data_IF_029369744461
#
_entry.id   IF_029369744461
#
_cell.length_a   1.000
_cell.length_b   1.000
_cell.length_c   1.000
_cell.angle_alpha   90.00
_cell.angle_beta   90.00
_cell.angle_gamma   90.00
#
_symmetry.space_group_name_H-M   'P 1'
#
loop_
_entity.id
_entity.type
_entity.pdbx_description
1 polymer ?
#
# COMPACT_ATOMS: atom_id res chain seq x y z
N UNK A 1 -4.09 -5.41 19.69
CA UNK A 1 -4.04 -3.68 19.92
C UNK A 1 -4.47 -2.90 18.67
N UNK A 2 -4.86 -1.79 18.12
CA UNK A 2 -4.88 -1.56 17.04
C UNK A 2 -3.65 -0.28 16.52
N UNK A 3 -3.32 0.12 15.07
CA UNK A 3 -2.25 0.30 14.97
C UNK A 3 -2.47 1.95 13.54
N UNK A 4 -1.32 2.40 13.30
CA UNK A 4 -1.52 3.29 12.42
C UNK A 4 -0.47 3.28 11.63
N UNK A 5 -0.36 4.21 10.14
CA UNK A 5 0.71 3.86 9.23
C UNK A 5 0.43 5.02 7.97
N UNK A 6 1.00 5.16 7.18
CA UNK A 6 1.14 6.17 5.82
C UNK A 6 1.36 4.91 4.53
N UNK A 7 0.89 5.86 4.27
CA UNK A 7 1.28 5.83 2.16
C UNK A 7 2.36 6.06 2.01
N UNK A 8 3.83 5.42 0.74
CA UNK A 8 4.81 6.52 0.05
C UNK A 8 5.06 5.73 -0.78
N UNK A 9 4.39 6.27 -1.98
CA UNK A 9 4.98 5.72 -3.15
C UNK A 9 6.26 5.87 -4.32
N UNK A 10 6.84 6.70 -3.48
CA UNK A 10 8.34 7.13 -3.82
C UNK A 10 9.33 7.05 -3.32
N UNK A 11 8.66 6.35 -2.06
CA UNK A 11 10.43 5.89 -0.98
C UNK A 11 11.28 5.41 -1.41
N UNK A 12 11.34 4.52 -2.35
CA UNK A 12 12.66 3.58 -3.36
C UNK A 12 13.24 4.09 -4.03
N UNK A 13 12.56 5.47 -3.79
CA UNK A 13 13.35 6.84 -5.22
C UNK A 13 14.44 7.92 -4.30
N UNK A 14 13.99 7.86 -3.07
CA UNK A 14 14.49 8.98 -2.09
C UNK A 14 16.39 7.94 -2.11
N UNK A 15 17.18 8.71 -1.56
CA UNK A 15 18.37 8.73 -1.15
C UNK A 15 18.41 7.70 -0.11
N UNK A 16 19.79 6.98 0.15
CA UNK A 16 19.61 6.16 1.15
C UNK A 16 19.63 6.73 2.86
N UNK A 17 20.35 7.73 3.03
CA UNK A 17 20.19 8.94 4.04
C UNK A 17 18.80 9.69 4.45
N UNK A 18 17.61 10.07 2.99
CA UNK A 18 16.47 10.55 3.16
C UNK A 18 15.60 9.46 3.67
N UNK A 19 15.60 8.12 2.89
CA UNK A 19 14.89 6.73 3.72
C UNK A 19 15.27 6.35 4.99
N UNK A 20 16.64 6.62 5.36
CA UNK A 20 16.85 5.98 6.68
C UNK A 20 16.42 7.39 7.67
N UNK A 21 16.26 8.57 7.39
CA UNK A 21 15.22 10.33 8.20
C UNK A 21 14.10 9.47 8.15
N UNK A 22 13.42 9.18 7.22
CA UNK A 22 11.90 9.28 7.02
C UNK A 22 11.50 7.84 7.74
N UNK A 23 12.05 6.85 7.61
CA UNK A 23 12.03 5.62 8.48
C UNK A 23 11.85 6.19 9.87
N UNK A 24 13.03 6.59 10.36
CA UNK A 24 13.36 6.82 11.82
C UNK A 24 12.29 7.76 12.08
N UNK A 25 11.63 8.66 11.45
CA UNK A 25 10.91 9.45 12.09
C UNK A 25 9.36 8.63 12.06
N UNK A 26 9.21 8.08 10.98
CA UNK A 26 7.88 7.06 10.80
C UNK A 26 8.07 6.02 12.96
N UNK A 27 9.28 5.48 13.19
CA UNK A 27 9.26 4.56 13.87
C UNK A 27 9.19 5.40 15.44
N UNK A 28 9.59 6.82 15.67
CA UNK A 28 9.38 7.53 16.91
C UNK A 28 7.73 8.20 16.93
N UNK A 29 6.83 7.99 15.83
CA UNK A 29 5.63 8.38 15.59
C UNK A 29 4.79 6.79 16.21
N UNK A 30 5.88 5.57 16.61
CA UNK A 30 5.35 4.11 16.72
C UNK A 30 4.05 4.58 15.20
N UNK A 31 4.50 4.53 14.33
CA UNK A 31 3.83 3.61 13.14
C UNK A 31 4.65 2.00 12.99
N UNK A 32 3.39 1.95 12.45
CA UNK A 32 3.57 0.06 12.35
C UNK A 32 3.49 -0.76 11.03
N UNK A 33 2.86 0.38 10.06
CA UNK A 33 2.64 -0.12 8.84
C UNK A 33 2.98 1.24 7.84
N UNK A 34 3.89 0.56 6.21
CA UNK A 34 3.93 1.24 5.40
C UNK A 34 3.76 1.11 4.17
N UNK A 35 2.72 1.58 3.48
CA UNK A 35 1.98 1.27 2.32
C UNK A 35 3.48 1.35 0.73
N UNK A 36 3.90 0.57 0.21
CA UNK A 36 4.67 0.82 -0.87
C UNK A 36 4.20 0.41 -2.19
N UNK A 37 4.64 0.89 -3.22
CA UNK A 37 4.56 0.51 -4.60
C UNK A 37 5.35 0.15 -5.92
N UNK A 38 5.46 -1.12 -6.47
CA UNK A 38 5.83 -1.64 -7.31
C UNK A 38 6.24 -0.81 -8.84
N UNK A 39 6.48 0.31 -8.95
CA UNK A 39 6.31 1.44 -9.57
C UNK A 39 7.79 1.89 -10.38
N UNK A 40 7.47 2.55 -11.48
CA UNK A 40 8.78 3.02 -11.89
C UNK A 40 9.51 4.05 -10.82
N UNK A 41 10.46 4.57 -11.11
CA UNK A 41 10.53 6.35 -10.26
C UNK A 41 11.75 6.81 -10.92
N UNK A 42 11.68 8.82 -11.32
CA UNK A 42 12.23 9.45 -12.36
C UNK A 42 13.40 10.10 -11.31
N UNK A 43 14.69 10.47 -11.29
CA UNK A 43 15.23 11.34 -10.73
C UNK A 43 14.70 12.43 -10.95
N UNK A 44 14.41 13.35 -9.94
CA UNK A 44 13.90 15.04 -9.64
C UNK A 44 13.22 15.29 -8.98
N UNK A 45 12.32 16.29 -9.09
CA UNK A 45 10.92 16.54 -7.47
C UNK A 45 10.10 15.77 -7.55
N UNK A 46 9.88 14.95 -7.08
CA UNK A 46 8.22 14.32 -6.33
C UNK A 46 8.08 15.12 -5.11
N UNK A 47 6.82 15.92 -4.66
CA UNK A 47 5.89 15.88 -3.72
C UNK A 47 6.88 16.58 -2.57
N UNK A 48 8.28 17.62 -3.10
CA UNK A 48 8.38 18.19 -2.30
C UNK A 48 9.76 17.56 -1.87
N UNK A 49 10.26 16.19 -2.17
CA UNK A 49 10.96 15.62 -2.11
C UNK A 49 11.94 15.09 -2.99
N UNK A 50 13.45 15.27 -3.11
CA UNK A 50 14.63 14.98 -3.96
C UNK A 50 14.46 13.20 -4.16
N UNK A 51 14.36 12.93 -5.30
CA UNK A 51 14.62 11.57 -5.82
C UNK A 51 15.76 11.47 -6.97
N UNK A 52 16.76 10.35 -5.68
CA UNK A 52 18.33 10.66 -6.70
C UNK A 52 18.49 9.43 -7.38
N UNK A 53 17.47 8.28 -7.22
CA UNK A 53 17.26 6.79 -7.76
C UNK A 53 16.50 7.00 -9.17
N UNK A 54 17.27 6.51 -10.37
CA UNK A 54 16.09 6.37 -11.30
C UNK A 54 15.83 4.42 -11.36
N UNK A 55 14.48 4.35 -11.53
CA UNK A 55 13.92 3.30 -11.26
C UNK A 55 13.28 2.48 -11.87
N UNK A 56 13.71 1.81 -12.89
CA UNK A 56 12.99 1.34 -13.96
C UNK A 56 11.68 0.74 -13.95
N UNK A 57 10.69 0.86 -14.86
CA UNK A 57 9.34 0.31 -14.59
C UNK A 57 9.80 -1.18 -14.84
N UNK A 58 8.76 -2.01 -13.51
CA UNK A 58 8.78 -3.60 -13.68
C UNK A 58 8.48 -4.42 -14.36
N UNK A 59 7.84 -3.81 -15.74
CA UNK A 59 7.33 -4.53 -16.93
C UNK A 59 7.54 -3.35 -17.80
N UNK A 60 7.86 -3.34 -19.12
CA UNK A 60 7.65 -2.64 -20.32
C UNK A 60 7.19 -3.66 -21.53
N UNK A 61 7.69 -5.06 -21.35
CA UNK A 61 6.96 -5.93 -22.05
C UNK A 61 6.55 -6.76 -21.56
N UNK A 62 5.55 -6.95 -22.02
CA UNK A 62 4.31 -8.33 -21.40
C UNK A 62 4.90 -9.22 -21.05
N UNK A 63 5.23 -9.70 -20.09
CA UNK A 63 5.92 -11.25 -19.46
C UNK A 63 7.36 -10.78 -19.03
N UNK A 64 7.93 -9.74 -19.12
CA UNK A 64 9.23 -9.35 -18.97
C UNK A 64 9.45 -8.78 -17.74
N UNK A 65 9.70 -9.19 -16.88
CA UNK A 65 10.12 -8.02 -15.76
C UNK A 65 11.54 -8.03 -15.25
N UNK A 66 11.60 -6.80 -14.93
CA UNK A 66 12.89 -5.99 -14.81
C UNK A 66 13.21 -5.96 -12.82
N UNK A 67 14.14 -7.11 -12.37
CA UNK A 67 14.19 -6.97 -11.16
C UNK A 67 14.70 -5.74 -10.01
N UNK A 68 15.32 -5.24 -10.97
CA UNK A 68 16.25 -3.71 -10.00
C UNK A 68 14.96 -2.87 -9.86
N UNK A 69 13.40 -3.16 -10.15
CA UNK A 69 12.02 -2.26 -9.36
C UNK A 69 12.35 -2.84 -8.00
N UNK A 70 12.27 -4.37 -8.21
CA UNK A 70 12.73 -5.37 -7.21
C UNK A 70 13.19 -5.30 -6.07
N UNK A 71 14.48 -5.36 -6.41
CA UNK A 71 15.41 -5.28 -5.53
C UNK A 71 15.72 -3.39 -4.84
N UNK A 72 15.17 -2.39 -5.81
CA UNK A 72 14.67 -0.85 -4.78
C UNK A 72 13.72 -1.72 -3.83
N UNK A 73 12.79 -2.16 -3.76
CA UNK A 73 12.42 -1.96 -3.18
C UNK A 73 11.91 -2.87 -1.76
N UNK A 74 12.95 -4.15 -2.35
CA UNK A 74 13.59 -4.68 -1.03
C UNK A 74 14.56 -4.33 -0.36
N UNK A 75 15.41 -3.08 -0.73
CA UNK A 75 16.53 -2.51 0.43
C UNK A 75 15.29 -1.34 1.26
N UNK A 76 14.11 -1.07 0.25
CA UNK A 76 13.71 -0.04 1.71
C UNK A 76 13.04 -1.08 2.67
N UNK A 77 12.42 -2.30 2.34
CA UNK A 77 11.68 -3.80 2.57
C UNK A 77 12.63 -3.60 4.32
N UNK A 78 13.86 -3.67 4.11
CA UNK A 78 15.02 -4.54 5.11
C UNK A 78 14.89 -3.24 6.01
N UNK A 79 15.09 -1.57 5.62
CA UNK A 79 14.93 -0.81 6.27
C UNK A 79 13.74 -0.32 7.49
N UNK A 80 12.72 -0.44 6.67
CA UNK A 80 11.82 -0.52 7.51
C UNK A 80 11.50 -2.19 8.77
N UNK A 81 11.98 -2.94 8.10
CA UNK A 81 11.94 -4.44 9.08
C UNK A 81 12.84 -3.88 10.08
N UNK A 82 13.84 -3.75 9.82
CA UNK A 82 14.91 -2.75 11.07
C UNK A 82 14.57 -2.40 12.13
N UNK A 83 13.01 -1.67 11.99
CA UNK A 83 12.53 -0.78 12.75
C UNK A 83 11.32 -1.15 13.58
N UNK A 84 11.10 -2.58 12.74
CA UNK A 84 9.53 -2.97 13.10
C UNK A 84 8.37 -2.38 12.80
N UNK A 85 8.51 -1.85 11.39
CA UNK A 85 7.44 -1.33 10.56
C UNK A 85 7.31 -2.34 9.56
N UNK A 86 6.06 -2.89 9.73
CA UNK A 86 5.57 -3.84 8.81
C UNK A 86 4.93 -3.13 7.28
N UNK A 87 4.87 -3.87 6.30
CA UNK A 87 4.68 -3.29 4.70
C UNK A 87 3.68 -4.06 4.09
N UNK A 88 3.00 -2.73 3.15
CA UNK A 88 1.73 -3.00 2.11
C UNK A 88 2.31 -2.73 1.03
N UNK A 89 2.41 -4.21 0.42
CA UNK A 89 3.05 -4.11 -1.26
C UNK A 89 2.14 -4.01 -2.15
N UNK A 90 2.07 -3.04 -3.22
CA UNK A 90 0.80 -2.68 -4.23
C UNK A 90 1.55 -3.12 -5.25
N UNK A 91 1.43 -4.39 -6.20
CA UNK A 91 2.28 -5.26 -7.51
C UNK A 91 2.00 -4.11 -8.66
N UNK A 92 0.76 -3.53 -8.41
CA UNK A 92 0.27 -2.41 -9.76
C UNK A 92 -0.59 -1.62 -9.06
N UNK A 93 -0.35 -0.33 -10.29
CA UNK A 93 -1.57 0.60 -10.10
C UNK A 93 -2.48 1.05 -10.93
N UNK A 94 -3.55 0.95 -10.88
CA UNK A 94 -4.80 1.11 -11.55
C UNK A 94 -4.86 2.48 -12.30
N UNK A 95 -4.14 3.22 -11.85
CA UNK A 95 -4.26 4.62 -12.28
C UNK A 95 -2.91 4.89 -13.78
N UNK A 96 -1.99 3.71 -13.90
CA UNK A 96 -1.52 3.39 -14.74
C UNK A 96 -2.26 3.00 -16.05
N UNK A 97 -3.38 2.84 -15.83
CA UNK A 97 -4.87 2.38 -16.97
C UNK A 97 -5.40 3.36 -17.35
N UNK A 98 -5.16 4.68 -16.89
CA UNK A 98 -6.15 6.08 -17.35
C UNK A 98 -5.35 6.33 -18.83
N UNK A 99 -4.24 6.00 -18.69
CA UNK A 99 -3.34 6.95 -19.68
C UNK A 99 -2.23 8.01 -19.30
N UNK A 100 -2.79 9.07 -20.07
CA UNK A 100 -1.13 10.04 -20.01
C UNK A 100 0.02 9.93 -19.84
N UNK A 101 0.79 10.79 -19.02
CA UNK A 101 2.03 10.16 -18.54
C UNK A 101 2.10 8.70 -17.92
N UNK A 102 1.07 8.33 -17.25
CA UNK A 102 1.19 7.60 -16.15
C UNK A 102 1.12 5.99 -16.97
N UNK A 103 0.72 5.79 -18.38
CA UNK A 103 0.60 4.49 -19.08
C UNK A 103 1.62 3.62 -18.96
N UNK A 104 1.41 2.23 -18.74
CA UNK A 104 1.89 1.19 -18.95
C UNK A 104 2.02 0.20 -20.42
N UNK A 105 2.43 -0.82 -20.01
CA UNK A 105 2.61 -1.82 -21.28
C UNK A 105 1.08 -2.22 -21.51
N UNK A 106 0.47 -2.48 -20.10
CA UNK A 106 -1.01 -2.65 -20.42
C UNK A 106 -1.88 -1.95 -20.98
N UNK A 107 -1.93 -0.51 -20.60
CA UNK A 107 -2.51 0.55 -21.49
C UNK A 107 -2.11 0.26 -23.08
N UNK A 108 -0.58 0.31 -23.29
CA UNK A 108 -0.57 0.14 -24.61
C UNK A 108 -0.93 -0.94 -25.46
N UNK A 109 -1.32 -2.31 -24.82
CA UNK A 109 -1.62 -3.31 -25.29
C UNK A 109 -2.99 -3.45 -25.50
N UNK A 110 -3.93 -2.70 -24.69
CA UNK A 110 -4.95 -3.10 -24.51
C UNK A 110 -5.95 -1.65 -24.62
N UNK A 111 -5.52 -0.90 -24.43
CA UNK A 111 -6.19 0.61 -24.39
C UNK A 111 -6.70 0.98 -22.47
N UNK A 112 -7.70 1.94 -22.28
CA UNK A 112 -8.12 2.29 -21.12
C UNK A 112 -9.61 1.17 -21.33
N UNK A 113 -10.25 1.16 -19.73
CA UNK A 113 -11.14 0.34 -19.81
C UNK A 113 -11.33 -1.38 -20.28
N UNK A 114 -10.38 -1.88 -20.82
CA UNK A 114 -10.46 -3.24 -21.62
C UNK A 114 -10.07 -4.46 -20.45
N UNK A 115 -8.90 -3.77 -19.43
CA UNK A 115 -7.83 -4.81 -18.92
C UNK A 115 -9.25 -5.72 -18.35
N UNK A 116 -10.44 -5.62 -17.33
CA UNK A 116 -11.87 -6.30 -17.12
C UNK A 116 -11.92 -6.95 -17.66
N UNK A 117 -12.45 -5.92 -18.99
CA UNK A 117 -12.95 -7.05 -19.93
C UNK A 117 -12.63 -8.72 -20.80
N UNK A 118 -11.24 -8.27 -21.19
CA UNK A 118 -10.28 -9.13 -21.65
C UNK A 118 -10.44 -9.98 -20.81
N UNK A 119 -10.55 -11.56 -20.61
CA UNK A 119 -9.84 -12.95 -20.26
C UNK A 119 -8.41 -12.82 -20.46
N UNK A 120 -7.74 -12.56 -21.18
CA UNK A 120 -6.25 -12.23 -21.75
C UNK A 120 -5.91 -11.28 -20.64
N UNK A 121 -6.03 -10.28 -20.73
CA UNK A 121 -5.14 -9.13 -19.82
C UNK A 121 -5.53 -9.67 -18.36
N UNK A 122 -6.70 -9.59 -17.76
CA UNK A 122 -6.99 -10.60 -16.59
C UNK A 122 -5.88 -11.83 -16.35
N UNK A 123 -5.56 -12.04 -17.30
CA UNK A 123 -4.35 -13.22 -16.76
C UNK A 123 -3.11 -13.01 -16.62
N UNK A 124 -2.36 -11.86 -17.73
CA UNK A 124 -1.69 -11.75 -17.89
C UNK A 124 -1.02 -10.77 -16.66
N UNK A 125 -2.24 -9.95 -15.58
CA UNK A 125 -1.97 -9.28 -14.62
C UNK A 125 -1.74 -9.57 -13.51
N UNK A 126 -2.93 -11.27 -13.05
CA UNK A 126 -2.38 -11.44 -12.26
C UNK A 126 -1.14 -12.41 -12.42
N UNK A 127 -0.76 -12.98 -13.76
CA UNK A 127 0.89 -13.31 -14.02
C UNK A 127 1.54 -12.19 -13.39
N UNK A 128 1.64 -10.61 -13.73
CA UNK A 128 2.56 -10.14 -12.85
C UNK A 128 2.49 -9.60 -11.62
N UNK A 129 1.26 -10.08 -10.58
CA UNK A 129 1.33 -9.66 -9.48
C UNK A 129 1.90 -11.18 -8.83
N UNK A 130 1.94 -12.13 -9.93
CA UNK A 130 2.65 -13.93 -9.39
C UNK A 130 3.89 -13.88 -9.65
N UNK A 131 4.49 -12.95 -10.52
CA UNK A 131 5.72 -13.06 -11.38
C UNK A 131 6.63 -12.36 -9.93
N UNK A 132 6.00 -11.11 -9.43
CA UNK A 132 6.63 -10.86 -8.54
C UNK A 132 6.88 -11.97 -7.13
N UNK A 133 6.08 -12.70 -7.00
CA UNK A 133 6.61 -13.65 -5.51
C UNK A 133 7.35 -14.38 -5.97
N UNK A 134 7.05 -15.22 -7.27
CA UNK A 134 8.11 -15.93 -8.07
C UNK A 134 9.45 -15.86 -7.72
N UNK A 135 9.38 -14.82 -8.41
CA UNK A 135 11.39 -14.36 -8.58
C UNK A 135 12.29 -14.15 -7.20
N UNK A 136 10.99 -13.84 -6.46
CA UNK A 136 11.35 -13.71 -5.26
C UNK A 136 11.71 -14.69 -3.98
N UNK A 137 11.05 -16.44 -4.99
CA UNK A 137 11.25 -17.35 -4.61
C UNK A 137 12.17 -17.76 -4.70
N UNK A 138 12.67 -17.59 -6.40
CA UNK A 138 13.60 -18.34 -7.14
C UNK A 138 14.69 -18.05 -6.97
N UNK A 139 15.22 -16.20 -6.33
CA UNK A 139 15.90 -15.75 -5.52
C UNK A 139 16.65 -16.58 -3.68
N UNK A 140 15.79 -17.51 -3.64
CA UNK A 140 15.56 -18.34 -2.25
C UNK A 140 16.35 -19.43 -2.56
N UNK A 141 16.44 -20.29 -3.89
CA UNK A 141 16.63 -21.37 -4.55
C UNK A 141 17.85 -21.98 -5.11
N UNK A 142 18.94 -20.84 -5.21
CA UNK A 142 20.35 -21.24 -5.28
C UNK A 142 21.32 -21.27 -4.65
N UNK A 143 21.86 -21.97 -4.46
CA UNK A 143 23.47 -22.41 -3.80
C UNK A 143 24.21 -21.91 -4.72
N UNK A 144 24.96 -20.87 -4.02
CA UNK A 144 26.40 -20.48 -4.39
C UNK A 144 26.35 -19.10 -5.87
N UNK A 145 26.02 -18.30 -5.56
CA UNK A 145 26.63 -16.89 -5.85
C UNK A 145 26.67 -15.70 -4.84
N UNK A 146 26.78 -15.93 -3.82
CA UNK A 146 27.63 -14.60 -2.65
C UNK A 146 28.72 -14.34 -3.53
N UNK A 147 28.98 -13.17 -4.02
CA UNK A 147 30.07 -12.54 -4.44
C UNK A 147 30.22 -10.91 -4.65
N UNK A 148 29.27 -9.85 -3.50
CA UNK A 148 29.28 -8.98 -3.45
C UNK A 148 28.56 -8.44 -2.53
N UNK A 149 29.52 -8.50 -1.09
CA UNK A 149 28.15 -7.74 0.24
C UNK A 149 26.85 -8.22 -0.13
N UNK A 150 26.95 -9.56 0.44
CA UNK A 150 25.59 -10.20 1.68
C UNK A 150 24.37 -9.48 1.70
N UNK A 151 23.43 -9.53 1.09
CA UNK A 151 22.20 -9.56 1.58
C UNK A 151 21.43 -10.82 0.71
N UNK A 152 20.80 -11.52 1.59
CA UNK A 152 19.91 -12.98 1.77
C UNK A 152 19.16 -12.60 0.63
N UNK A 153 18.15 -13.81 0.22
CA UNK A 153 16.84 -13.59 -0.54
C UNK A 153 15.66 -13.11 0.69
N UNK A 154 14.97 -12.04 0.45
CA UNK A 154 14.40 -11.41 1.35
C UNK A 154 12.85 -11.42 1.37
N UNK A 155 12.45 -11.93 0.44
CA UNK A 155 10.23 -12.10 0.83
C UNK A 155 10.14 -13.08 1.27
N UNK A 156 10.74 -14.65 1.36
CA UNK A 156 10.16 -15.81 1.50
C UNK A 156 10.42 -15.73 3.36
N UNK A 157 11.71 -15.01 3.46
CA UNK A 157 12.26 -14.70 4.95
C UNK A 157 12.05 -14.14 5.45
N UNK A 158 11.18 -12.47 4.70
CA UNK A 158 10.78 -11.58 5.58
C UNK A 158 9.47 -11.95 6.33
N UNK A 159 8.29 -12.83 5.68
CA UNK A 159 7.35 -13.62 5.60
C UNK A 159 6.98 -14.39 7.18
N UNK A 160 8.51 -15.10 7.28
CA UNK A 160 8.66 -15.75 8.76
C UNK A 160 9.81 -17.11 8.63
N UNK A 161 10.70 -16.56 9.12
CA UNK A 161 11.76 -17.92 10.36
C UNK A 161 12.25 -17.58 11.96
N UNK A 162 11.70 -18.51 12.72
CA UNK A 162 12.08 -18.09 14.17
C UNK A 162 13.30 -19.38 14.14
N UNK A 163 14.15 -18.76 15.41
CA UNK A 163 14.61 -19.53 16.76
C UNK A 163 16.05 -18.47 17.28
N UNK A 164 16.57 -17.66 16.65
CA UNK A 164 17.41 -16.65 17.39
C UNK A 164 17.79 -15.69 17.16
N UNK A 165 17.15 -14.81 15.82
CA UNK A 165 17.26 -13.32 15.66
C UNK A 165 16.34 -12.57 14.54
N UNK A 166 14.96 -12.57 15.07
CA UNK A 166 14.25 -12.85 13.96
C UNK A 166 13.43 -11.40 13.29
N UNK A 167 13.43 -11.58 12.07
CA UNK A 167 12.88 -10.25 11.25
C UNK A 167 11.75 -11.18 10.69
N UNK A 168 10.98 -10.25 11.45
CA UNK A 168 9.29 -10.61 10.50
C UNK A 168 8.94 -9.36 10.07
N UNK A 169 8.67 -9.14 9.04
CA UNK A 169 8.00 -8.26 7.93
C UNK A 169 6.79 -9.02 7.51
N UNK A 170 5.90 -9.33 8.64
CA UNK A 170 4.72 -9.54 7.62
C UNK A 170 3.92 -8.44 6.39
N UNK A 171 3.74 -9.01 5.54
CA UNK A 171 3.37 -8.20 4.12
C UNK A 171 1.78 -8.43 4.12
N UNK A 172 1.52 -7.18 3.94
CA UNK A 172 -0.27 -7.45 3.30
C UNK A 172 0.00 -6.73 1.97
N UNK A 173 -0.47 -7.53 0.85
CA UNK A 173 -0.52 -7.31 -0.62
C UNK A 173 -1.99 -7.16 -1.23
N UNK A 174 -2.47 -6.22 -1.15
CA UNK A 174 -2.90 -5.70 -2.45
C UNK A 174 -2.87 -6.01 -3.32
N UNK A 175 -3.73 -6.68 -4.45
CA UNK A 175 -3.66 -7.47 -5.88
C UNK A 175 -3.42 -5.94 -6.48
N UNK A 176 -3.84 -4.63 -6.50
CA UNK A 176 -3.64 -4.00 -6.98
C UNK A 176 -3.99 -2.38 -6.04
N UNK A 177 -3.24 -1.24 -6.20
CA UNK A 177 -3.90 -0.08 -6.58
C UNK A 177 -5.06 -0.13 -6.85
N UNK A 178 -6.12 0.65 -5.75
CA UNK A 178 -7.05 1.11 -6.66
C UNK A 178 -8.13 0.62 -7.74
N UNK A 179 -8.66 -0.91 -7.98
CA UNK A 179 -8.81 -1.67 -8.52
C UNK A 179 -10.28 -0.70 -9.11
N UNK A 180 -10.10 -1.42 -10.54
CA UNK A 180 -11.55 -0.67 -11.15
C UNK A 180 -11.41 1.11 -10.68
N UNK A 181 -10.76 1.72 -10.49
CA UNK A 181 -10.78 3.67 -11.19
C UNK A 181 -10.75 3.65 -12.77
N UNK A 182 -10.38 2.72 -13.01
CA UNK A 182 -10.10 2.96 -14.64
C UNK A 182 -11.89 2.25 -15.50
N UNK A 183 -12.34 1.70 -14.16
CA UNK A 183 -13.68 1.25 -15.33
C UNK A 183 -15.10 1.13 -13.58
N UNK A 184 -15.36 1.97 -13.13
CA UNK A 184 -16.37 2.17 -11.54
C UNK A 184 -17.39 0.74 -11.90
N UNK A 185 -17.83 0.88 -13.29
CA UNK A 185 -19.39 0.04 -13.64
C UNK A 185 -18.76 -1.34 -13.38
N UNK A 186 -17.73 -2.00 -13.33
CA UNK A 186 -16.96 -3.28 -13.21
C UNK A 186 -17.18 -3.42 -11.89
N UNK A 187 -16.86 -2.46 -10.49
CA UNK A 187 -16.89 -2.83 -9.08
C UNK A 187 -18.40 -2.39 -9.39
N UNK A 188 -19.39 -1.43 -9.89
CA UNK A 188 -20.50 -1.76 -9.56
C UNK A 188 -21.91 -2.26 -9.53
N UNK A 189 -21.23 -3.84 -10.92
CA UNK A 189 -21.52 -4.48 -10.72
C UNK A 189 -21.06 -5.90 -10.12
N UNK A 190 -20.36 -5.32 -9.00
CA UNK A 190 -20.08 -6.59 -8.14
C UNK A 190 -19.12 -7.66 -8.67
N UNK A 191 -18.11 -6.98 -9.22
CA UNK A 191 -17.38 -7.60 -10.38
C UNK A 191 -17.16 -9.09 -11.09
N UNK A 192 -18.13 -8.67 -12.13
CA UNK A 192 -18.69 -9.39 -13.00
C UNK A 192 -18.17 -10.23 -13.84
N UNK A 193 -16.76 -10.06 -13.95
CA UNK A 193 -15.89 -11.14 -14.57
C UNK A 193 -14.88 -12.58 -13.41
N UNK A 194 -15.04 -12.11 -12.08
CA UNK A 194 -14.45 -12.61 -11.12
C UNK A 194 -13.24 -12.39 -10.72
N UNK A 195 -12.95 -11.53 -11.48
CA UNK A 195 -11.53 -10.86 -11.23
C UNK A 195 -10.62 -11.21 -9.93
N UNK A 196 -11.25 -10.54 -9.30
CA UNK A 196 -10.56 -9.86 -7.68
C UNK A 196 -10.05 -10.99 -7.26
N UNK A 197 -11.49 -12.16 -6.86
CA UNK A 197 -10.97 -13.63 -5.91
C UNK A 197 -9.92 -14.38 -7.19
N UNK A 198 -10.31 -14.31 -8.50
CA UNK A 198 -9.58 -15.39 -9.19
C UNK A 198 -7.97 -14.94 -9.11
N UNK A 199 -7.69 -13.38 -9.12
CA UNK A 199 -6.41 -13.15 -8.51
C UNK A 199 -6.01 -12.82 -7.47
N UNK A 200 -6.56 -13.15 -6.07
CA UNK A 200 -6.36 -13.47 -4.68
C UNK A 200 -6.40 -14.73 -4.35
N UNK A 201 -6.89 -15.27 -5.21
CA UNK A 201 -6.51 -17.28 -5.12
C UNK A 201 -5.42 -17.45 -5.58
N UNK A 202 -4.83 -16.78 -6.61
CA UNK A 202 -3.77 -17.50 -7.18
C UNK A 202 -2.63 -16.60 -6.73
N UNK A 203 -2.83 -15.71 -5.95
CA UNK A 203 -1.66 -14.85 -4.91
C UNK A 203 -1.68 -15.93 -3.35
N UNK A 204 -2.59 -16.34 -3.54
CA UNK A 204 -2.79 -17.28 -2.02
C UNK A 204 -1.93 -18.72 -2.21
N UNK A 205 -2.01 -19.01 -3.91
CA UNK A 205 -1.53 -20.36 -3.89
C UNK A 205 -0.18 -20.31 -4.15
N UNK A 206 0.44 -18.98 -4.05
CA UNK A 206 2.21 -18.77 -4.27
C UNK A 206 2.58 -18.32 -2.88
N UNK A 207 1.85 -18.03 -1.86
CA UNK A 207 2.23 -18.20 -0.40
C UNK A 207 2.04 -19.66 -0.22
N UNK A 208 1.41 -20.38 -0.58
CA UNK A 208 1.72 -21.70 -0.20
C UNK A 208 0.84 -21.02 1.20
N UNK A 209 2.03 -22.34 2.38
CA UNK A 209 1.33 -22.43 4.02
C UNK A 209 1.83 -20.94 4.26
N UNK A 210 2.57 -20.06 4.18
CA UNK A 210 2.51 -18.91 4.55
C UNK A 210 1.16 -17.75 4.86
N UNK A 211 1.13 -17.78 6.16
CA UNK A 211 -0.33 -17.41 6.72
C UNK A 211 -0.57 -15.98 7.28
N UNK A 212 0.81 -15.36 7.48
CA UNK A 212 1.43 -14.56 7.43
C UNK A 212 1.03 -13.40 6.92
N UNK A 213 1.16 -13.74 5.50
CA UNK A 213 1.00 -12.58 4.39
C UNK A 213 -0.79 -12.43 4.42
N UNK A 214 -1.33 -11.49 4.58
CA UNK A 214 -2.51 -11.06 4.37
C UNK A 214 -2.61 -10.73 2.63
N UNK A 215 -3.85 -11.07 1.93
CA UNK A 215 -4.01 -10.67 1.03
C UNK A 215 -5.73 -9.90 0.79
N UNK A 216 -5.22 -8.68 0.69
CA UNK A 216 -5.77 -7.85 0.50
C UNK A 216 -6.53 -6.80 -0.70
N UNK A 217 -7.55 -5.88 -0.32
CA UNK A 217 -8.77 -5.53 -1.80
C UNK A 217 -7.49 -4.64 -2.55
N UNK A 218 -6.82 -3.84 -1.91
CA UNK A 218 -6.50 -2.47 -2.31
C UNK A 218 -7.18 -1.01 -2.72
N UNK A 219 -8.12 -0.94 -2.41
CA UNK A 219 -9.69 -0.45 -2.07
C UNK A 219 -10.69 -1.16 -2.92
N UNK A 220 -10.52 -2.02 -3.73
CA UNK A 220 -12.25 -2.72 -4.34
C UNK A 220 -12.78 -3.39 -3.07
N UNK A 221 -14.15 -2.89 -3.53
CA UNK A 221 -15.19 -2.91 -2.34
C UNK A 221 -14.64 -2.10 -1.08
N UNK A 222 -13.96 -1.19 -1.11
CA UNK A 222 -13.48 -0.07 0.01
C UNK A 222 -13.71 1.28 -0.54
N UNK A 223 -14.30 1.79 -1.74
CA UNK A 223 -14.00 2.44 -2.41
C UNK A 223 -15.23 3.36 -2.32
N UNK A 224 -15.25 4.33 -0.99
CA UNK A 224 -16.21 4.99 -0.79
C UNK A 224 -16.82 6.10 -1.96
N UNK A 225 -16.03 6.53 -2.82
CA UNK A 225 -16.29 7.75 -3.75
C UNK A 225 -16.79 7.12 -4.78
N UNK A 226 -16.58 6.43 -5.46
CA UNK A 226 -17.16 5.13 -6.17
C UNK A 226 -18.44 4.66 -6.30
N UNK A 227 -18.83 4.73 -4.94
CA UNK A 227 -20.09 3.54 -4.58
C UNK A 227 -19.59 1.99 -4.64
N UNK A 228 -18.51 1.76 -4.61
CA UNK A 228 -17.92 0.84 -4.92
C UNK A 228 -17.07 0.27 -3.49
N UNK A 229 -18.36 -0.54 -2.18
CA UNK A 229 -18.31 0.05 -0.26
C UNK A 229 -19.01 -2.11 -0.78
N UNK A 230 -18.33 -3.22 0.15
CA UNK A 230 -18.59 -4.35 0.62
C UNK A 230 -19.04 -5.42 -0.61
N UNK A 231 -18.54 -5.05 -1.42
CA UNK A 231 -19.07 -5.80 -2.91
C UNK A 231 -18.97 -7.38 -2.40
N UNK A 232 -20.35 -8.13 -2.45
CA UNK A 232 -20.08 -9.79 -2.37
C UNK A 232 -19.09 -10.50 -3.03
N UNK A 233 -18.45 -10.09 -4.15
CA UNK A 233 -17.02 -10.45 -5.08
C UNK A 233 -16.14 -10.83 -4.34
N UNK A 234 -16.17 -9.01 -3.03
CA UNK A 234 -14.48 -9.67 -2.14
C UNK A 234 -15.15 -10.11 -1.00
N UNK A 235 -16.26 -9.83 -0.42
CA UNK A 235 -16.39 -9.86 0.68
C UNK A 235 -16.96 -11.64 0.73
N UNK A 236 -17.03 -12.56 -0.20
CA UNK A 236 -17.28 -13.72 -0.25
C UNK A 236 -16.15 -14.75 -0.34
N UNK A 237 -14.95 -13.94 -1.11
CA UNK A 237 -13.67 -14.39 -1.58
C UNK A 237 -13.16 -15.01 -0.63
N UNK A 238 -12.62 -16.40 -0.58
CA UNK A 238 -11.90 -17.49 0.67
C UNK A 238 -10.77 -16.79 0.33
N UNK A 239 -10.19 -16.32 -0.53
CA UNK A 239 -8.47 -16.11 -0.49
C UNK A 239 -8.65 -14.77 -0.14
N UNK A 240 -9.22 -13.89 0.14
CA UNK A 240 -9.08 -12.42 0.48
C UNK A 240 -9.44 -12.34 1.93
N UNK A 241 -8.49 -11.94 3.04
CA UNK A 241 -8.09 -12.30 4.30
C UNK A 241 -8.49 -10.36 4.69
N UNK A 242 -8.40 -9.15 4.13
CA UNK A 242 -8.63 -8.29 4.57
C UNK A 242 -9.27 -7.42 3.19
N UNK A 243 -10.14 -6.61 4.02
CA UNK A 243 -10.80 -5.35 2.90
C UNK A 243 -10.18 -4.05 3.04
N UNK A 244 -9.50 -3.47 2.40
CA UNK A 244 -8.93 -1.98 2.22
C UNK A 244 -10.27 -1.31 2.02
N UNK A 245 -10.38 -0.20 2.67
CA UNK A 245 -10.93 0.75 2.88
C UNK A 245 -9.81 2.37 2.20
N UNK A 246 -10.93 2.90 1.11
CA UNK A 246 -10.24 4.60 0.61
C UNK A 246 -11.13 4.88 0.63
N UNK A 247 -10.95 6.32 1.42
CA UNK A 247 -11.99 7.25 1.85
C UNK A 247 -11.60 8.42 2.10
N UNK A 248 -11.62 9.21 1.17
CA UNK A 248 -11.13 11.29 1.43
C UNK A 248 -12.08 11.87 1.51
N UNK A 249 -12.70 11.55 2.77
CA UNK A 249 -14.04 12.51 3.07
C UNK A 249 -13.52 13.75 3.71
N UNK A 250 -12.39 14.54 4.33
CA UNK A 250 -12.21 15.55 4.36
C UNK A 250 -13.22 15.92 5.77
N UNK A 251 -13.84 15.61 6.82
CA UNK A 251 -14.69 15.89 7.58
C UNK A 251 -14.13 15.44 8.74
N UNK A 252 -14.26 15.66 9.54
CA UNK A 252 -13.93 15.05 11.33
C UNK A 252 -15.39 14.33 11.43
N UNK A 253 -15.10 13.42 12.00
CA UNK A 253 -16.20 12.31 13.21
C UNK A 253 -17.33 11.70 12.09
N UNK A 254 -16.67 11.34 11.21
CA UNK A 254 -17.79 9.51 10.82
C UNK A 254 -16.97 8.57 10.49
N UNK A 255 -15.63 8.02 11.18
CA UNK A 255 -15.03 6.88 11.32
C UNK A 255 -15.18 6.32 12.31
N UNK A 256 -15.29 6.12 13.40
CA UNK A 256 -16.43 5.71 14.48
C UNK A 256 -17.27 4.94 14.13
N UNK A 257 -18.48 6.21 13.56
CA UNK A 257 -19.96 5.28 13.21
C UNK A 257 -19.91 4.64 12.25
N UNK A 258 -18.79 4.30 11.06
CA UNK A 258 -19.11 3.86 10.17
C UNK A 258 -18.20 2.33 10.20
N UNK A 259 -17.46 2.31 11.14
CA UNK A 259 -16.91 0.61 11.49
C UNK A 259 -17.89 -0.33 11.76
N UNK A 260 -18.82 -0.08 12.67
CA UNK A 260 -20.12 -1.38 12.90
C UNK A 260 -20.13 -2.00 11.35
N UNK A 261 -20.51 -0.88 10.70
CA UNK A 261 -21.53 -1.45 9.66
C UNK A 261 -20.32 -2.21 8.52
N UNK A 262 -19.30 -1.32 8.67
CA UNK A 262 -18.29 -1.89 7.71
C UNK A 262 -18.11 -3.42 7.93
N UNK A 263 -17.41 -3.90 9.45
CA UNK A 263 -17.50 -4.88 9.88
C UNK A 263 -18.46 -6.10 9.21
N UNK A 264 -20.02 -5.08 9.76
CA UNK A 264 -20.78 -6.17 9.27
C UNK A 264 -21.04 -6.52 7.68
N UNK A 265 -21.06 -5.58 6.99
CA UNK A 265 -20.54 -5.79 5.55
C UNK A 265 -19.38 -7.08 5.06
N UNK A 266 -18.25 -6.67 5.80
CA UNK A 266 -17.25 -7.46 5.69
C UNK A 266 -17.19 -9.05 5.31
N UNK A 267 -18.16 -9.30 6.09
CA UNK A 267 -18.53 -10.93 6.33
C UNK A 267 -17.76 -11.61 6.47
N UNK A 268 -16.92 -10.90 7.93
CA UNK A 268 -15.83 -12.06 8.46
C UNK A 268 -14.29 -11.55 8.12
N UNK A 269 -14.11 -10.97 7.11
CA UNK A 269 -13.02 -10.56 6.40
C UNK A 269 -12.73 -8.98 7.77
N UNK A 270 -11.17 -8.95 7.92
CA UNK A 270 -10.75 -7.57 8.99
C UNK A 270 -10.87 -6.67 7.78
N UNK A 271 -10.91 -5.33 8.42
CA UNK A 271 -11.02 -4.25 7.56
C UNK A 271 -10.25 -3.03 8.30
N UNK A 272 -9.71 -2.39 7.28
CA UNK A 272 -8.56 -1.37 7.80
C UNK A 272 -8.96 0.00 6.73
N UNK A 273 -8.55 1.36 6.95
CA UNK A 273 -8.47 1.96 6.10
C UNK A 273 -6.68 2.15 5.70
N UNK A 274 -6.52 1.70 4.14
CA UNK A 274 -5.94 1.54 3.35
C UNK A 274 -5.02 3.22 2.81
N UNK A 275 -6.16 3.63 2.69
CA UNK A 275 -6.32 5.38 2.22
C UNK A 275 -7.17 6.64 2.72
N UNK A 276 -6.08 7.32 3.16
CA UNK A 276 -7.56 8.47 3.98
C UNK A 276 -6.63 10.00 3.87
N UNK A 277 -6.99 10.92 3.26
CA UNK A 277 -6.39 11.83 3.17
C UNK A 277 -7.17 13.34 3.87
N UNK A 278 -6.69 14.45 4.32
CA UNK A 278 -7.06 15.53 4.57
C UNK A 278 -6.80 16.38 3.34
N UNK A 279 -8.02 16.85 2.62
CA UNK A 279 -7.36 17.91 1.67
C UNK A 279 -7.41 19.69 2.69
N UNK A 280 -6.12 19.49 2.09
CA UNK A 280 -5.27 20.85 2.99
C UNK A 280 -5.68 22.42 2.13
N UNK A 281 -6.39 22.10 0.74
CA UNK A 281 -6.63 23.35 -0.05
C UNK A 281 -8.26 23.90 0.90
N UNK A 282 -8.82 22.87 1.77
CA UNK A 282 -10.26 23.23 2.39
C UNK A 282 -10.01 23.26 3.77
N UNK A 283 -9.09 22.04 4.88
CA UNK A 283 -8.93 22.24 5.99
C UNK A 283 -7.82 22.48 6.29
N UNK A 284 -7.57 22.94 7.87
CA UNK A 284 -6.65 22.97 8.30
C UNK A 284 -6.04 21.25 9.20
N UNK A 285 -4.51 20.72 8.27
CA UNK A 285 -4.17 19.89 8.47
C UNK A 285 -3.92 19.67 9.99
N UNK A 286 -4.11 20.54 10.41
CA UNK A 286 -3.00 20.27 12.06
C UNK A 286 -3.97 19.89 12.92
N UNK A 287 -5.30 20.87 12.81
CA UNK A 287 -6.51 20.71 13.63
C UNK A 287 -6.74 18.68 13.32
N UNK A 288 -7.52 18.83 12.20
CA UNK A 288 -7.85 17.55 11.10
C UNK A 288 -7.12 16.41 11.40
N UNK A 289 -5.86 16.38 11.66
CA UNK A 289 -5.01 15.21 11.73
C UNK A 289 -5.62 14.41 13.20
N UNK A 290 -5.30 15.17 14.11
CA UNK A 290 -5.47 15.29 15.14
C UNK A 290 -6.97 14.63 15.52
N UNK A 291 -8.01 15.17 15.51
CA UNK A 291 -9.23 14.89 15.56
C UNK A 291 -9.73 13.52 14.50
N UNK A 292 -9.06 14.08 13.68
CA UNK A 292 -9.59 12.40 12.58
C UNK A 292 -8.75 11.15 13.41
N UNK A 293 -7.74 11.24 13.78
CA UNK A 293 -6.82 9.82 14.38
C UNK A 293 -7.70 9.83 15.40
N UNK A 294 -7.82 10.97 16.77
CA UNK A 294 -8.83 10.35 17.47
C UNK A 294 -9.93 9.61 17.69
N UNK A 295 -10.73 10.00 16.50
CA UNK A 295 -12.09 9.25 16.27
C UNK A 295 -11.85 7.65 15.63
N UNK A 296 -10.82 7.42 14.87
CA UNK A 296 -10.75 6.35 14.50
C UNK A 296 -9.95 5.45 15.61
N UNK A 297 -9.24 5.96 16.62
CA UNK A 297 -8.50 5.48 17.91
C UNK A 297 -9.71 4.76 19.12
N UNK A 298 -11.09 5.88 18.76
CA UNK A 298 -12.00 5.79 19.77
C UNK A 298 -12.57 4.51 19.72
N UNK A 299 -12.94 3.53 18.17
CA UNK A 299 -13.20 2.49 17.91
C UNK A 299 -12.43 1.53 17.97
N UNK A 300 -10.71 1.69 18.03
CA UNK A 300 -9.74 0.70 17.26
C UNK A 300 -9.64 0.86 15.59
N UNK A 301 -9.88 1.30 15.10
CA UNK A 301 -9.91 1.72 13.81
C UNK A 301 -8.62 1.50 13.08
N UNK A 302 -7.80 0.45 12.67
CA UNK A 302 -6.38 0.51 11.86
C UNK A 302 -6.79 1.33 11.05
N UNK A 303 -5.69 2.48 10.69
CA UNK A 303 -5.87 3.50 9.21
C UNK A 303 -3.74 3.77 8.93
N UNK A 304 -3.90 3.94 7.59
CA UNK A 304 -2.59 4.87 6.60
C UNK A 304 -3.45 5.98 6.24
N UNK A 305 -2.40 6.95 6.49
CA UNK A 305 -2.85 8.59 5.88
C UNK A 305 -1.74 8.18 4.57
N UNK A 306 -2.46 8.78 3.93
CA UNK A 306 -2.65 9.18 2.67
C UNK A 306 -2.35 10.94 2.36
N UNK A 307 -0.92 11.50 2.16
CA UNK A 307 0.36 10.58 3.01
C UNK A 307 0.70 11.49 3.73
N UNK A 308 2.02 10.97 4.50
CA UNK A 308 2.89 11.13 5.46
C UNK A 308 3.99 11.49 4.72
N UNK A 309 4.99 13.30 3.99
CA UNK A 309 5.90 13.47 2.82
C UNK A 309 7.28 13.60 4.36
N UNK A 310 7.72 13.24 3.51
CA UNK A 310 9.33 13.87 3.83
C UNK A 310 9.48 15.05 3.87
N UNK A 311 10.57 15.50 5.07
CA UNK A 311 10.56 17.13 5.11
C UNK A 311 11.14 17.83 3.54
N UNK A 312 10.31 19.21 3.29
CA UNK A 312 9.99 19.60 2.06
C UNK A 312 11.28 20.60 2.41
N UNK A 313 12.73 19.70 1.35
CA UNK A 313 14.08 20.59 1.79
C UNK A 313 14.54 20.22 0.25
N UNK A 314 15.88 21.50 0.15
CA UNK A 314 16.90 21.33 -1.01
C UNK A 314 16.14 21.72 -2.81
N UNK A 315 16.34 21.43 -3.34
CA UNK A 315 16.06 22.08 -4.96
C UNK A 315 14.62 21.71 -5.25
N UNK A 316 13.81 20.88 -4.07
CA UNK A 316 12.70 20.25 -4.12
C UNK A 316 11.54 20.98 -3.50
N UNK A 317 12.26 22.18 -2.89
CA UNK A 317 11.58 23.29 -1.61
C UNK A 317 10.45 23.81 -2.79
N UNK A 318 9.34 24.13 -1.78
CA UNK A 318 8.43 25.16 -2.27
C UNK A 318 6.64 24.11 -3.16
N UNK A 319 6.92 23.02 -3.05
CA UNK A 319 5.72 21.54 -2.87
C UNK A 319 5.03 22.13 -1.94
N UNK A 320 3.46 22.66 -2.22
CA UNK A 320 2.39 22.94 -1.00
C UNK A 320 1.64 22.13 -2.21
N UNK A 321 1.00 20.92 -0.97
CA UNK A 321 -0.04 20.33 -1.39
C UNK A 321 -1.29 20.90 -1.27
N UNK A 322 -1.65 22.05 -0.81
CA UNK A 322 -2.71 22.83 -1.18
C UNK A 322 -3.16 23.77 -2.67
N UNK A 323 -2.06 23.03 -3.10
CA UNK A 323 -1.81 23.99 -4.20
C UNK A 323 -1.81 22.98 -5.53
N UNK A 324 -1.51 21.48 -4.85
CA UNK A 324 -1.38 20.28 -5.99
C UNK A 324 -2.86 19.69 -6.52
N UNK A 325 -2.76 20.65 -7.86
CA UNK A 325 -4.37 20.56 -8.27
C UNK A 325 -4.75 19.04 -8.08
N UNK A 326 -4.24 17.68 -7.91
CA UNK A 326 -4.56 16.52 -8.68
C UNK A 326 -4.60 15.71 -6.66
N UNK A 327 -3.70 16.70 -6.04
CA UNK A 327 -3.81 15.73 -4.50
C UNK A 327 -3.03 16.42 -3.52
N UNK A 328 -4.20 16.74 -3.26
CA UNK A 328 -4.28 18.45 -2.20
C UNK A 328 -3.85 17.22 -0.37
N UNK A 329 -3.04 16.14 -0.45
CA UNK A 329 -3.36 15.33 0.93
C UNK A 329 -2.41 15.14 1.55
N UNK A 330 -1.04 15.77 1.20
CA UNK A 330 0.27 15.53 1.70
C UNK A 330 0.33 16.50 3.32
N UNK A 331 0.93 15.57 4.12
CA UNK A 331 1.19 16.52 5.12
C UNK A 331 2.94 16.07 5.37
N UNK A 332 3.75 17.45 5.10
CA UNK A 332 4.97 17.16 5.52
C UNK A 332 5.19 16.88 7.22
N UNK A 333 5.99 16.29 7.47
CA UNK A 333 6.39 15.73 8.79
C UNK A 333 7.20 16.55 9.61
N UNK A 334 7.60 17.73 8.77
CA UNK A 334 8.39 19.18 9.54
C UNK A 334 7.09 20.06 9.62
N UNK A 335 5.70 20.03 8.99
CA UNK A 335 4.18 20.93 8.86
C UNK A 335 4.39 21.16 10.09
N UNK A 336 4.74 20.83 11.48
CA UNK A 336 4.00 21.09 12.53
C UNK A 336 2.78 20.57 13.00
N UNK A 337 1.92 19.87 12.40
CA UNK A 337 1.02 18.78 12.20
C UNK A 337 1.99 17.72 13.73
N UNK A 338 1.19 17.81 14.69
CA UNK A 338 0.71 16.28 15.86
C UNK A 338 0.87 14.98 15.03
N UNK A 339 1.79 14.22 14.56
CA UNK A 339 1.98 13.55 13.57
C UNK A 339 2.26 12.28 14.99
N UNK A 340 2.84 12.49 16.20
CA UNK A 340 3.13 11.31 16.97
C UNK A 340 2.31 11.10 17.99
N UNK A 341 1.35 12.31 18.79
CA UNK A 341 0.68 11.68 19.67
C UNK A 341 -0.39 10.88 18.86
N UNK A 342 -1.28 11.45 18.20
CA UNK A 342 -2.62 10.40 17.68
C UNK A 342 -2.24 9.08 16.79
N UNK A 343 -0.90 9.06 16.00
CA UNK A 343 -0.47 7.72 15.85
C UNK A 343 -0.17 7.02 16.71
N UNK A 344 0.74 7.41 17.57
CA UNK A 344 1.10 6.43 19.01
C UNK A 344 -0.11 6.33 19.61
N UNK A 345 -0.90 6.98 19.83
CA UNK A 345 -1.90 6.30 20.52
C UNK A 345 -2.83 5.12 20.17
N UNK A 346 -2.67 4.68 19.08
CA UNK A 346 -3.53 3.69 18.14
C UNK A 346 -3.15 2.88 18.69
N UNK A 347 -1.95 2.43 19.24
CA UNK A 347 -1.23 1.37 19.80
C UNK A 347 -1.49 1.23 21.33
N UNK A 348 -2.05 2.08 21.71
CA UNK A 348 -2.88 1.55 23.04
C UNK A 348 -4.48 1.53 23.43
N UNK A 349 -4.61 1.37 22.07
CA UNK A 349 -5.96 1.32 22.10
C UNK A 349 -6.41 -0.33 21.32
N UNK A 350 -7.73 -0.69 22.26
CA UNK A 350 -8.01 -2.24 21.76
C UNK A 350 -8.54 -2.05 20.31
N UNK A 351 -8.03 -3.07 19.06
CA UNK A 351 -8.33 -3.00 18.30
C UNK A 351 -9.78 -3.68 18.00
N UNK A 352 -10.65 -3.24 17.12
CA UNK A 352 -12.02 -3.69 16.73
C UNK A 352 -11.71 -5.13 15.68
N UNK A 353 -11.08 -5.39 15.69
CA UNK A 353 -10.45 -6.81 15.02
C UNK A 353 -9.15 -7.52 15.75
N UNK A 354 -8.80 -8.38 15.82
CA UNK A 354 -7.68 -9.08 15.78
C UNK A 354 -6.40 -8.77 14.83
N UNK A 355 -5.32 -8.57 14.99
CA UNK A 355 -4.38 -8.08 14.22
C UNK A 355 -2.71 -8.82 14.27
N UNK A 356 -2.77 -9.75 15.77
CA UNK A 356 -2.09 -10.48 15.83
C UNK A 356 -1.78 -11.55 14.64
N UNK A 357 -0.15 -11.62 14.97
CA UNK A 357 0.34 -12.76 13.61
C UNK A 357 0.16 -11.73 12.17
N UNK A 358 -0.30 -10.82 11.97
CA UNK A 358 -0.38 -9.60 10.94
C UNK A 358 0.38 -8.79 11.14
N UNK A 359 0.11 -8.27 12.18
CA UNK A 359 0.79 -6.44 12.70
C UNK A 359 1.67 -6.88 13.72
N UNK A 360 1.29 -7.54 14.75
CA UNK A 360 2.10 -7.74 15.70
C UNK A 360 2.03 -9.37 15.95
#
# INVERSE_FOLDING_TARGET
MSWSGTNLYFLQGLSDDDQDAYIDKLKSYNTKVVRLWVNRQAKGCQKGSTLVKDIPALETTLGQYNNATLDAVDQVLVKLAAKDIKAIISPHDANSLLGGYRKDCYFDRWGPGSWVLLRTARRFRCIRCTSLLHLELQKGSTPARCGRNGLMPLWPSICSYDSSSTVSTTCLTPFQNEPMDSSASNCQNNDPHGWACGCARKLKSLLGDNKNTLVTTGGLGGDISHDCTFNTAVTHCDAIDAIAVHRYASVPGHWSSALPDWISQANGKKVYLEERGIDASKYDQKAAFVSEVEDMNSVGLPSLYWQILPPGEGSCEGYDPKTDKDDHFGIFQDSGTDLAGPMNGATGMQAAQDWTGSVY
#
